data_IF_700591355344
#
_entry.id   IF_700591355344
#
_cell.length_a   1.000
_cell.length_b   1.000
_cell.length_c   1.000
_cell.angle_alpha   90.00
_cell.angle_beta   90.00
_cell.angle_gamma   90.00
#
_symmetry.space_group_name_H-M   'P 1'
#
loop_
_entity.id
_entity.type
_entity.pdbx_description
1 polymer ?
#
# COMPACT_ATOMS: atom_id res chain seq x y z
N UNK A 1 -46.25 8.94 -52.62
CA UNK A 1 -45.12 9.18 -51.90
C UNK A 1 -44.39 8.38 -51.23
N UNK A 2 -43.36 7.75 -51.61
CA UNK A 2 -41.98 8.72 -51.22
C UNK A 2 -41.90 8.30 -49.55
N UNK A 3 -40.66 8.00 -49.06
CA UNK A 3 -40.03 7.02 -49.39
C UNK A 3 -39.09 6.39 -48.34
N UNK A 4 -38.88 5.36 -49.06
CA UNK A 4 -37.91 4.14 -48.02
C UNK A 4 -36.64 4.76 -47.55
N UNK A 5 -36.11 5.01 -46.48
CA UNK A 5 -34.46 4.46 -46.12
C UNK A 5 -34.42 3.44 -44.87
N UNK A 6 -34.12 2.19 -45.18
CA UNK A 6 -32.92 1.57 -44.36
C UNK A 6 -31.76 2.41 -43.93
N UNK A 7 -31.45 1.86 -42.69
CA UNK A 7 -29.99 2.65 -42.61
C UNK A 7 -29.33 1.10 -41.86
N UNK A 8 -27.92 0.89 -42.01
CA UNK A 8 -27.51 -0.55 -42.23
C UNK A 8 -26.44 -1.23 -40.50
N UNK A 9 -26.96 -2.38 -40.94
CA UNK A 9 -25.38 -3.09 -39.86
C UNK A 9 -24.25 -2.56 -40.62
N UNK A 10 -23.34 -2.11 -39.54
CA UNK A 10 -21.65 -1.83 -40.23
C UNK A 10 -20.61 -3.50 -39.93
N UNK A 11 -20.91 -4.51 -40.65
CA UNK A 11 -19.68 -5.34 -40.86
C UNK A 11 -18.40 -4.49 -41.06
N UNK A 12 -17.08 -4.50 -39.65
CA UNK A 12 -15.79 -4.51 -40.46
C UNK A 12 -15.56 -5.24 -40.09
N UNK A 13 -14.69 -6.24 -41.10
CA UNK A 13 -13.75 -7.47 -41.54
C UNK A 13 -12.45 -7.20 -41.91
N UNK A 14 -11.14 -7.64 -40.99
CA UNK A 14 -9.93 -7.95 -41.59
C UNK A 14 -8.90 -6.83 -41.95
N UNK A 15 -7.41 -7.32 -41.37
CA UNK A 15 -7.14 -8.77 -40.90
C UNK A 15 -5.90 -7.98 -39.77
N UNK A 16 -4.86 -8.81 -40.11
CA UNK A 16 -4.38 -10.28 -39.86
C UNK A 16 -3.50 -11.03 -38.94
N UNK A 17 -3.69 -12.35 -39.19
CA UNK A 17 -2.26 -12.88 -38.45
C UNK A 17 -0.49 -12.30 -38.42
N UNK A 18 0.38 -11.82 -38.07
CA UNK A 18 0.92 -12.70 -37.13
C UNK A 18 2.35 -11.82 -36.62
N UNK A 19 3.24 -12.24 -35.81
CA UNK A 19 4.38 -13.48 -35.32
C UNK A 19 4.75 -13.37 -34.25
N UNK A 20 5.38 -13.89 -33.64
CA UNK A 20 6.59 -14.59 -32.82
C UNK A 20 7.03 -13.30 -31.68
N UNK A 21 6.95 -13.53 -30.47
CA UNK A 21 8.07 -13.92 -29.46
C UNK A 21 9.83 -14.31 -30.04
N UNK A 22 10.63 -14.31 -29.32
CA UNK A 22 11.10 -13.94 -28.04
C UNK A 22 12.16 -13.12 -27.96
N UNK A 23 12.52 -12.69 -26.97
CA UNK A 23 14.30 -13.37 -26.03
C UNK A 23 15.22 -12.24 -26.44
N UNK A 24 16.29 -12.16 -25.29
CA UNK A 24 17.82 -11.90 -25.09
C UNK A 24 17.93 -10.43 -25.21
N UNK A 25 18.18 -10.06 -23.83
CA UNK A 25 19.65 -9.65 -23.43
C UNK A 25 20.18 -7.90 -23.64
N UNK A 26 20.60 -7.27 -23.07
CA UNK A 26 21.54 -6.41 -23.21
C UNK A 26 22.06 -6.29 -21.41
N UNK A 27 22.54 -7.21 -20.71
CA UNK A 27 23.29 -7.12 -19.50
C UNK A 27 25.19 -7.08 -20.35
N UNK A 28 25.07 -5.71 -20.22
CA UNK A 28 26.93 -5.80 -20.15
C UNK A 28 27.46 -5.71 -18.79
N UNK A 29 28.24 -6.70 -18.72
CA UNK A 29 29.45 -7.00 -17.37
C UNK A 29 30.77 -6.10 -17.82
N UNK A 30 30.87 -5.15 -17.09
CA UNK A 30 32.32 -4.40 -16.98
C UNK A 30 32.71 -4.49 -15.57
N UNK A 31 33.33 -5.40 -14.66
CA UNK A 31 34.10 -5.98 -13.21
C UNK A 31 34.89 -5.97 -13.61
N UNK A 32 36.17 -5.55 -14.31
CA UNK A 32 37.79 -5.85 -13.91
C UNK A 32 38.57 -6.30 -13.31
N UNK A 33 39.06 -7.14 -13.40
CA UNK A 33 40.44 -8.22 -12.51
C UNK A 33 41.30 -7.03 -11.45
N UNK A 34 41.39 -7.52 -10.13
CA UNK A 34 42.71 -7.31 -9.63
C UNK A 34 42.18 -8.24 -8.00
N UNK A 35 43.73 -8.56 -7.78
CA UNK A 35 44.03 -9.70 -7.22
C UNK A 35 43.76 -9.59 -5.35
N UNK A 36 43.33 -10.24 -4.93
CA UNK A 36 43.24 -10.26 -3.32
C UNK A 36 44.67 -10.46 -2.80
N UNK A 37 44.77 -9.67 -1.53
CA UNK A 37 45.94 -9.99 -0.29
C UNK A 37 45.05 -11.10 0.65
N UNK A 38 45.89 -12.11 0.88
CA UNK A 38 45.17 -13.19 2.24
C UNK A 38 46.03 -12.85 3.59
N UNK A 39 45.21 -12.88 4.33
CA UNK A 39 45.63 -12.71 5.77
C UNK A 39 44.97 -11.62 6.80
N UNK A 40 43.89 -11.85 7.02
CA UNK A 40 43.68 -11.70 8.76
C UNK A 40 42.17 -12.34 9.36
N UNK A 41 43.27 -13.26 9.94
CA UNK A 41 41.56 -13.91 10.83
C UNK A 41 41.38 -13.06 11.74
N UNK A 42 39.82 -12.33 11.61
CA UNK A 42 39.20 -11.58 12.83
C UNK A 42 37.67 -12.29 12.61
N UNK A 43 37.93 -13.09 14.13
CA UNK A 43 36.42 -13.81 14.25
C UNK A 43 35.52 -12.64 15.17
N UNK A 44 34.86 -11.96 14.38
CA UNK A 44 33.97 -10.82 14.46
C UNK A 44 32.62 -11.07 13.43
N UNK A 45 31.37 -11.65 14.26
CA UNK A 45 30.72 -11.74 13.30
C UNK A 45 29.38 -11.86 14.94
N UNK A 46 28.71 -10.65 14.85
CA UNK A 46 27.21 -10.27 14.25
C UNK A 46 27.67 -9.36 13.08
N UNK A 47 26.73 -10.15 11.83
CA UNK A 47 26.42 -8.63 11.35
C UNK A 47 25.76 -7.64 11.98
N UNK A 48 26.58 -6.56 11.99
CA UNK A 48 25.72 -5.19 12.65
C UNK A 48 24.93 -4.67 11.36
N UNK A 49 23.70 -5.25 11.09
CA UNK A 49 22.70 -4.84 10.70
C UNK A 49 21.97 -3.50 11.19
N UNK A 50 22.29 -2.48 10.82
CA UNK A 50 21.80 -1.30 11.17
C UNK A 50 19.77 -1.20 11.45
N UNK A 51 19.61 -1.56 12.75
CA UNK A 51 18.13 -1.97 13.35
C UNK A 51 17.53 -0.30 12.96
N UNK A 52 16.16 -0.53 12.37
CA UNK A 52 15.20 0.73 12.31
C UNK A 52 15.39 1.65 13.29
N UNK A 53 15.69 3.01 13.23
CA UNK A 53 15.35 3.84 14.26
C UNK A 53 13.82 4.24 14.42
N UNK A 54 13.33 4.16 15.61
CA UNK A 54 11.69 4.05 16.01
C UNK A 54 11.75 5.45 16.84
N UNK A 55 10.89 6.79 16.52
CA UNK A 55 11.05 7.69 16.85
C UNK A 55 9.72 8.27 17.20
N UNK A 56 9.03 9.03 17.89
CA UNK A 56 8.12 9.12 18.39
C UNK A 56 7.10 10.36 17.11
N UNK A 57 5.88 10.13 16.60
CA UNK A 57 5.81 11.42 15.93
C UNK A 57 6.12 12.75 16.08
N UNK A 58 6.59 13.41 14.55
CA UNK A 58 6.64 15.08 15.10
C UNK A 58 5.69 15.87 14.75
N UNK A 59 4.94 17.11 15.04
CA UNK A 59 4.41 18.16 14.73
C UNK A 59 3.59 17.78 12.91
N UNK A 60 4.96 17.80 12.36
CA UNK A 60 5.09 18.00 11.14
C UNK A 60 4.39 16.44 10.38
N UNK A 61 4.26 15.26 11.03
CA UNK A 61 3.65 13.90 10.84
C UNK A 61 2.52 14.23 11.46
N UNK A 62 2.19 14.28 12.65
CA UNK A 62 0.60 14.93 12.87
C UNK A 62 -0.24 15.10 11.80
N UNK A 63 0.11 16.44 11.56
CA UNK A 63 -0.24 17.23 10.03
C UNK A 63 -0.21 16.38 9.34
N UNK A 64 0.78 15.93 8.80
CA UNK A 64 0.84 15.62 7.42
C UNK A 64 -0.19 13.98 7.09
N UNK A 65 -0.28 13.50 8.48
CA UNK A 65 -1.82 12.40 8.43
C UNK A 65 -2.71 13.02 8.96
N UNK A 66 -2.99 14.11 9.67
CA UNK A 66 -4.59 14.99 9.93
C UNK A 66 -4.93 15.67 8.01
N UNK A 67 -4.13 15.48 7.29
CA UNK A 67 -4.34 16.26 5.80
C UNK A 67 -4.47 15.12 4.93
N UNK A 68 -4.23 14.34 5.32
CA UNK A 68 -4.24 12.94 4.37
C UNK A 68 -5.66 12.42 4.66
N UNK A 69 -6.39 12.81 5.73
CA UNK A 69 -7.84 12.39 6.71
C UNK A 69 -8.43 13.46 5.65
N UNK A 70 -8.01 14.19 5.88
CA UNK A 70 -9.16 15.78 5.13
C UNK A 70 -8.83 15.25 4.00
N UNK A 71 -7.93 15.07 3.10
CA UNK A 71 -7.93 14.94 1.34
C UNK A 71 -9.29 14.50 0.86
N UNK A 72 -8.97 12.65 1.85
CA UNK A 72 -9.38 11.86 1.54
C UNK A 72 -11.01 11.90 1.98
N UNK A 73 -11.12 12.37 3.04
CA UNK A 73 -12.75 12.41 3.64
C UNK A 73 -13.64 13.43 2.80
N UNK A 74 -13.04 14.65 2.01
CA UNK A 74 -13.87 15.61 0.96
C UNK A 74 -13.71 14.65 0.04
N UNK A 75 -12.74 14.03 -0.79
CA UNK A 75 -13.13 12.91 -1.94
C UNK A 75 -14.52 12.31 -1.73
N UNK A 76 -14.26 11.63 -0.53
CA UNK A 76 -15.67 10.34 -0.56
C UNK A 76 -16.71 11.29 -0.25
N UNK A 77 -16.44 12.83 -0.07
CA UNK A 77 -17.78 13.19 0.07
C UNK A 77 -18.23 13.86 -0.86
N UNK A 78 -17.62 14.32 -2.15
CA UNK A 78 -17.39 15.08 -3.16
C UNK A 78 -18.26 13.68 -4.09
N UNK A 79 -17.41 12.62 -4.20
CA UNK A 79 -17.64 11.47 -5.46
C UNK A 79 -18.40 10.98 -4.77
N UNK A 80 -19.02 10.02 -3.44
CA UNK A 80 -19.62 9.21 -3.13
C UNK A 80 -20.66 9.43 -2.13
N UNK A 81 -20.92 10.84 -1.79
CA UNK A 81 -21.64 11.39 -1.00
C UNK A 81 -21.89 10.90 0.73
N UNK A 82 -19.90 10.57 0.90
CA UNK A 82 -19.75 9.37 2.30
C UNK A 82 -18.91 9.68 3.15
N UNK A 83 -18.83 9.84 4.29
CA UNK A 83 -18.34 10.34 5.16
C UNK A 83 -17.51 9.01 5.94
N UNK A 84 -16.51 9.21 6.52
CA UNK A 84 -15.36 8.32 7.18
C UNK A 84 -16.30 8.46 9.35
N UNK A 85 -16.08 7.56 9.71
CA UNK A 85 -16.93 7.42 10.93
C UNK A 85 -15.97 6.92 12.23
N UNK A 86 -14.68 5.97 12.13
CA UNK A 86 -14.11 5.10 12.63
C UNK A 86 -14.92 3.84 12.87
N UNK A 87 -15.59 3.51 12.32
CA UNK A 87 -16.02 2.02 12.30
C UNK A 87 -15.79 1.23 11.29
N UNK A 88 -14.93 -0.07 11.21
CA UNK A 88 -14.71 -0.96 10.61
C UNK A 88 -16.03 -1.28 9.11
N UNK A 89 -16.80 -1.54 9.87
CA UNK A 89 -18.27 -2.00 9.03
C UNK A 89 -18.61 -1.53 8.12
N UNK A 90 -18.66 0.33 8.35
CA UNK A 90 -19.08 1.19 7.66
C UNK A 90 -17.99 1.80 6.81
N UNK A 91 -16.94 2.31 7.21
CA UNK A 91 -15.83 2.88 6.67
C UNK A 91 -15.12 1.94 5.55
N UNK A 92 -14.43 0.73 5.50
CA UNK A 92 -13.81 -0.49 4.50
C UNK A 92 -15.07 -0.45 3.14
N UNK A 93 -16.02 -0.67 3.49
CA UNK A 93 -16.92 0.03 2.30
C UNK A 93 -16.79 1.07 1.81
N UNK A 94 -16.38 2.29 1.90
CA UNK A 94 -16.65 3.71 1.68
C UNK A 94 -15.25 3.46 0.49
N UNK A 95 -13.94 2.44 1.56
CA UNK A 95 -12.76 2.99 0.98
C UNK A 95 -12.48 1.84 -0.34
N UNK A 96 -13.63 0.88 -0.32
CA UNK A 96 -13.35 0.01 -1.25
C UNK A 96 -14.34 0.45 -2.94
N UNK A 97 -14.96 1.27 -2.39
CA UNK A 97 -15.76 2.23 -3.38
C UNK A 97 -15.15 3.24 -3.96
N UNK A 98 -14.26 3.76 -3.37
CA UNK A 98 -13.36 4.49 -4.06
C UNK A 98 -12.29 4.05 -4.87
N UNK A 99 -12.36 2.71 -4.91
CA UNK A 99 -11.51 1.92 -6.15
C UNK A 99 -12.40 1.29 -7.15
N UNK A 100 -13.83 0.55 -6.29
CA UNK A 100 -14.12 -0.08 -7.65
C UNK A 100 -15.28 0.97 -8.34
N UNK A 101 -15.28 2.31 -8.25
CA UNK A 101 -15.81 3.17 -9.04
C UNK A 101 -14.82 4.22 -9.66
N UNK A 102 -13.74 3.57 -9.99
CA UNK A 102 -11.90 4.31 -10.43
C UNK A 102 -12.11 5.90 -10.15
N UNK A 103 -12.79 5.89 -8.66
CA UNK A 103 -12.46 7.68 -8.21
C UNK A 103 -11.00 7.70 -7.92
N UNK A 104 -10.27 6.89 -6.63
CA UNK A 104 -9.37 6.33 -6.35
C UNK A 104 -8.44 5.33 -8.00
N UNK A 105 -7.17 5.72 -8.69
CA UNK A 105 -6.73 5.18 -9.72
C UNK A 105 -5.38 4.22 -9.34
N UNK A 106 -4.93 3.43 -9.71
CA UNK A 106 -3.89 2.93 -9.51
C UNK A 106 -2.54 4.06 -9.52
N UNK A 107 -2.22 4.41 -10.47
CA UNK A 107 -1.33 5.48 -10.76
C UNK A 107 -1.65 6.79 -9.53
N UNK A 108 -2.92 7.14 -8.81
CA UNK A 108 -3.12 7.91 -8.18
C UNK A 108 -2.23 7.58 -6.51
N UNK A 109 -1.42 7.76 -6.66
CA UNK A 109 -0.47 7.48 -5.49
C UNK A 109 -0.85 7.99 -4.22
N UNK A 110 -0.85 9.45 -4.91
CA UNK A 110 -1.07 10.34 -3.26
C UNK A 110 -2.72 9.79 -2.46
N UNK A 111 -4.01 9.58 -3.57
CA UNK A 111 -4.84 8.93 -2.77
C UNK A 111 -5.16 7.56 -2.52
N UNK A 112 -4.43 6.83 -2.71
CA UNK A 112 -3.88 5.65 -2.82
C UNK A 112 -2.93 5.38 -0.97
N UNK A 113 -2.46 6.59 -0.71
CA UNK A 113 -1.66 6.70 0.38
C UNK A 113 -2.75 7.22 1.48
N UNK A 114 -2.98 7.70 1.10
CA UNK A 114 -4.48 8.84 2.10
C UNK A 114 -5.00 7.75 2.30
N UNK A 115 -5.84 6.93 1.80
CA UNK A 115 -7.00 5.88 1.86
C UNK A 115 -5.48 4.65 2.88
N UNK A 116 -4.43 4.55 2.98
CA UNK A 116 -3.70 3.68 3.61
C UNK A 116 -4.08 4.63 4.86
N UNK A 117 -3.46 5.52 5.33
CA UNK A 117 -3.74 6.49 6.58
C UNK A 117 -4.81 6.11 7.18
N UNK A 118 -6.10 6.23 6.40
CA UNK A 118 -7.85 6.10 7.17
C UNK A 118 -7.67 4.37 7.20
N UNK A 119 -7.30 3.51 6.66
CA UNK A 119 -7.43 2.10 6.91
C UNK A 119 -6.30 1.84 8.38
N UNK A 120 -5.26 2.64 8.39
CA UNK A 120 -3.92 2.82 9.39
C UNK A 120 -4.89 3.40 10.68
N UNK A 121 -5.75 4.41 10.91
CA UNK A 121 -6.82 4.26 11.92
C UNK A 121 -7.76 3.14 12.49
N UNK A 122 -8.43 2.62 11.73
CA UNK A 122 -9.33 1.75 11.84
C UNK A 122 -8.51 0.55 12.72
N UNK A 123 -7.12 0.39 11.98
CA UNK A 123 -6.00 -0.91 12.82
C UNK A 123 -5.49 -0.46 14.02
N UNK A 124 -5.78 0.71 13.95
CA UNK A 124 -4.96 1.54 15.66
C UNK A 124 -5.98 1.01 16.37
N UNK A 125 -6.96 1.36 16.02
CA UNK A 125 -7.80 1.71 17.10
C UNK A 125 -8.47 -0.25 17.34
N UNK A 126 -8.89 -1.05 16.59
CA UNK A 126 -8.84 -2.54 16.49
C UNK A 126 -7.71 -3.26 17.38
N UNK A 127 -6.62 -2.37 17.10
CA UNK A 127 -5.67 -3.68 17.61
C UNK A 127 -4.38 -3.46 18.53
N UNK A 128 -4.75 -1.68 19.27
CA UNK A 128 -3.93 -1.38 20.24
C UNK A 128 -2.95 -0.91 19.61
N UNK A 129 -2.57 -0.23 18.62
CA UNK A 129 -1.33 -0.14 17.59
C UNK A 129 -1.58 1.84 17.88
N UNK A 130 -0.36 2.29 17.95
CA UNK A 130 -0.30 3.55 17.92
C UNK A 130 1.00 3.88 16.50
N UNK A 131 0.66 5.40 15.91
CA UNK A 131 1.59 5.68 15.04
C UNK A 131 2.70 6.16 15.30
N UNK A 132 3.89 5.28 14.83
CA UNK A 132 5.55 6.05 15.14
C UNK A 132 6.02 6.46 13.76
N UNK A 133 7.39 6.78 13.78
CA UNK A 133 7.71 7.53 12.47
C UNK A 133 8.89 5.70 12.54
N UNK A 134 8.91 5.12 11.78
CA UNK A 134 9.98 4.05 11.38
C UNK A 134 10.93 4.48 9.86
N UNK A 135 12.19 4.42 10.94
CA UNK A 135 13.88 5.17 9.74
C UNK A 135 14.30 3.85 9.91
N UNK A 136 14.56 3.49 8.17
CA UNK A 136 15.96 2.93 7.64
C UNK A 136 16.47 2.86 6.68
N UNK A 137 17.60 2.02 6.47
CA UNK A 137 18.27 2.03 5.03
C UNK A 137 17.15 2.52 3.88
N UNK A 138 15.66 2.25 3.52
CA UNK A 138 15.20 2.81 3.05
C UNK A 138 14.45 4.20 2.62
N UNK A 139 14.23 4.36 3.77
CA UNK A 139 14.18 5.40 3.97
C UNK A 139 13.17 6.18 5.17
N UNK A 140 12.26 7.21 5.78
CA UNK A 140 11.70 7.30 6.84
C UNK A 140 10.47 7.04 6.64
N UNK A 141 9.62 6.48 7.10
CA UNK A 141 8.29 6.08 7.03
C UNK A 141 7.42 6.17 8.07
N UNK A 142 6.08 6.11 7.90
CA UNK A 142 5.12 6.50 8.69
C UNK A 142 4.26 4.86 9.26
N UNK A 143 4.57 4.61 10.39
CA UNK A 143 4.03 2.85 10.73
C UNK A 143 3.03 2.52 12.07
N UNK A 144 2.35 1.71 12.43
CA UNK A 144 1.69 1.61 13.47
C UNK A 144 2.67 0.73 14.08
N UNK A 145 2.75 0.86 15.50
CA UNK A 145 3.34 0.19 16.10
C UNK A 145 2.78 -0.86 17.20
N UNK A 146 2.68 -2.21 17.25
CA UNK A 146 2.07 -2.53 18.34
C UNK A 146 2.78 -2.44 19.85
N UNK A 147 2.74 -1.79 20.86
CA UNK A 147 3.27 -1.07 21.79
C UNK A 147 4.84 -0.67 21.59
N UNK A 148 5.43 -1.32 22.89
CA UNK A 148 7.22 -1.19 22.53
C UNK A 148 7.72 -2.92 21.63
N UNK A 149 6.66 -3.34 20.79
CA UNK A 149 7.96 -4.75 19.91
C UNK A 149 8.09 -4.31 19.17
N UNK A 150 8.32 -5.31 18.10
CA UNK A 150 9.22 -4.89 16.61
C UNK A 150 7.80 -5.22 15.51
N UNK A 151 6.73 -5.52 16.02
CA UNK A 151 5.41 -5.69 15.09
C UNK A 151 5.13 -4.40 14.62
N UNK A 152 5.27 -4.19 13.14
CA UNK A 152 4.93 -2.64 12.37
C UNK A 152 4.14 -3.09 11.27
N UNK A 153 2.87 -2.09 11.51
CA UNK A 153 2.00 -2.37 9.95
C UNK A 153 2.63 -1.30 9.61
N UNK A 154 2.09 -1.04 8.11
CA UNK A 154 2.67 -0.06 6.95
C UNK A 154 1.82 0.80 6.26
N UNK A 155 0.54 1.27 6.66
CA UNK A 155 -0.83 1.21 6.02
C UNK A 155 -1.39 1.92 4.97
N UNK A 156 -0.51 3.15 4.92
CA UNK A 156 -0.13 4.25 3.85
C UNK A 156 0.65 3.45 2.54
N UNK A 157 1.01 2.30 2.73
CA UNK A 157 1.87 1.57 1.63
C UNK A 157 1.23 -0.31 1.24
N UNK A 158 -0.01 -0.25 1.98
CA UNK A 158 -0.73 -1.68 2.21
C UNK A 158 -1.69 -1.73 1.35
N UNK A 159 -2.11 -0.12 0.86
CA UNK A 159 -3.28 -0.28 -0.18
C UNK A 159 -2.28 0.07 -1.65
N UNK A 160 -1.53 1.05 -1.85
CA UNK A 160 -1.07 1.93 -2.67
C UNK A 160 -0.28 0.65 -3.46
N UNK A 161 1.06 -0.38 -2.86
CA UNK A 161 1.47 -1.19 -3.45
C UNK A 161 0.88 -2.35 -3.87
N UNK A 162 -0.08 -2.68 -3.72
CA UNK A 162 -1.29 -3.43 -4.07
C UNK A 162 -1.66 -2.94 -5.51
N UNK A 163 -2.48 -1.86 -5.65
CA UNK A 163 -2.72 -1.18 -7.12
C UNK A 163 -1.82 -0.72 -7.70
N UNK A 164 -0.32 -0.35 -7.34
CA UNK A 164 0.77 -0.12 -8.20
C UNK A 164 0.86 -1.53 -9.11
N UNK A 165 1.03 -2.86 -8.20
CA UNK A 165 1.47 -3.66 -8.86
C UNK A 165 -0.04 -4.48 -9.77
N UNK A 166 -1.00 -4.41 -9.67
CA UNK A 166 -2.39 -4.58 -10.46
C UNK A 166 -3.49 -6.03 -9.60
N UNK A 167 -2.47 -6.10 -7.89
CA UNK A 167 -3.33 -6.87 -7.25
C UNK A 167 -4.66 -5.61 -6.80
N UNK A 168 -5.75 -6.40 -7.00
CA UNK A 168 -7.16 -6.38 -6.66
C UNK A 168 -7.84 -6.49 -5.32
N UNK A 169 -6.65 -7.41 -4.45
CA UNK A 169 -7.33 -7.43 -3.07
C UNK A 169 -8.12 -6.43 -2.54
N UNK A 170 -9.52 -6.81 -1.95
CA UNK A 170 -10.42 -6.24 -1.18
C UNK A 170 -9.64 -5.86 -0.35
N UNK A 171 -10.41 -4.47 0.25
CA UNK A 171 -9.96 -3.87 1.18
C UNK A 171 -10.26 -4.28 2.55
N UNK A 172 -11.30 -4.76 2.79
CA UNK A 172 -11.54 -5.77 3.24
C UNK A 172 -10.36 -6.75 4.50
N UNK A 173 -10.18 -7.68 2.82
CA UNK A 173 -8.97 -8.80 3.09
C UNK A 173 -8.00 -8.15 3.45
N UNK A 174 -7.48 -6.68 3.20
CA UNK A 174 -6.40 -6.14 3.66
C UNK A 174 -6.31 -5.83 5.06
N UNK A 175 -7.32 -5.41 5.51
CA UNK A 175 -7.86 -5.48 6.87
C UNK A 175 -7.57 -6.33 7.55
N UNK A 176 -7.94 -7.47 7.54
CA UNK A 176 -8.78 -9.15 7.95
C UNK A 176 -7.35 -9.35 8.40
N UNK A 177 -6.34 -9.31 7.16
CA UNK A 177 -5.15 -9.92 6.77
C UNK A 177 -4.10 -9.12 8.04
N UNK A 178 -4.81 -8.01 8.16
CA UNK A 178 -3.63 -7.14 9.49
C UNK A 178 -4.21 -7.44 10.90
N UNK A 179 -5.50 -7.70 10.90
CA UNK A 179 -5.57 -8.11 12.04
C UNK A 179 -5.41 -9.62 12.56
N UNK A 180 -5.53 -10.43 11.50
CA UNK A 180 -4.92 -11.73 11.94
C UNK A 180 -3.92 -11.99 11.82
N UNK A 181 -2.96 -11.02 11.23
CA UNK A 181 -0.87 -11.22 12.24
C UNK A 181 -0.98 -10.36 13.21
N UNK A 182 -1.16 -8.89 13.72
CA UNK A 182 -1.19 -8.44 15.11
C UNK A 182 -2.04 -9.40 15.91
N UNK A 183 -3.37 -9.68 16.05
CA UNK A 183 -3.88 -9.93 16.48
C UNK A 183 -3.64 -11.60 17.96
N UNK A 184 -2.91 -12.36 17.13
CA UNK A 184 -2.23 -13.59 17.80
C UNK A 184 -0.85 -13.07 18.75
N UNK A 185 -0.61 -11.75 18.58
CA UNK A 185 0.49 -11.11 19.60
C UNK A 185 0.12 -10.36 20.59
N UNK A 186 -1.22 -10.28 20.69
CA UNK A 186 -2.02 -9.46 21.79
C UNK A 186 -1.40 -10.71 23.02
N UNK A 187 -1.29 -10.87 23.84
CA UNK A 187 -0.93 -11.32 25.25
C UNK A 187 -2.77 -11.82 25.72
N UNK A 188 -2.72 -12.67 25.85
CA UNK A 188 -4.44 -13.48 26.64
C UNK A 188 -4.93 -12.75 27.56
N UNK A 189 -5.86 -11.87 27.53
CA UNK A 189 -5.85 -11.03 28.89
C UNK A 189 -5.63 -11.78 30.22
N UNK A 190 -4.84 -10.97 31.04
CA UNK A 190 -4.91 -11.86 32.32
C UNK A 190 -6.07 -11.63 32.71
N UNK A 191 -6.53 -13.05 33.37
CA UNK A 191 -8.32 -12.97 33.85
C UNK A 191 -9.21 -12.57 33.00
N UNK A 192 -9.93 -13.35 32.35
CA UNK A 192 -11.36 -13.22 32.28
C UNK A 192 -12.16 -14.57 33.10
#
# INVERSE_FOLDING_TARGET
MLLSKRFPARFSARPSLSTLAPVLAFCLLLCALAPAPAGAQGTGTPGAGLEARIDELTDLDRRYLAQQREDLEELARSELGAFFTGDPAEDLPVLQRLLDQDVVTADDRRNLQAMGVVLGDLLAEELDMHWVIYEDRVGRSRALRYRQSDNYLFPATMVSRRREAGDLTPVQAIYDKAVAIIRPLQDPLPFQ
#
